data_IF_574654341878
#
_entry.id   IF_574654341878
#
_cell.length_a   1.000
_cell.length_b   1.000
_cell.length_c   1.000
_cell.angle_alpha   90.00
_cell.angle_beta   90.00
_cell.angle_gamma   90.00
#
_symmetry.space_group_name_H-M   'P 1'
#
loop_
_entity.id
_entity.type
_entity.pdbx_description
1 polymer ?
#
# COMPACT_ATOMS: atom_id res chain seq x y z
N UNK A 1 30.99 -42.23 22.46
CA UNK A 1 30.68 -40.61 21.53
C UNK A 1 29.15 -39.90 22.05
N UNK A 2 29.26 -38.83 22.88
CA UNK A 2 28.26 -38.34 23.26
C UNK A 2 27.92 -36.99 22.37
N UNK A 3 26.43 -37.25 22.30
CA UNK A 3 25.43 -36.53 21.43
C UNK A 3 25.65 -35.19 21.53
N UNK A 4 25.94 -34.26 20.94
CA UNK A 4 25.84 -32.60 20.59
C UNK A 4 23.85 -32.05 20.27
N UNK A 5 23.40 -32.20 21.46
CA UNK A 5 21.77 -31.34 20.97
C UNK A 5 22.11 -30.29 20.50
N UNK A 6 21.62 -29.90 19.38
CA UNK A 6 21.72 -28.39 18.87
C UNK A 6 20.08 -27.88 18.73
N UNK A 7 19.92 -27.29 19.88
CA UNK A 7 18.25 -26.51 20.09
C UNK A 7 18.74 -25.04 19.22
N UNK A 8 17.51 -25.41 18.06
CA UNK A 8 16.97 -24.65 17.55
C UNK A 8 16.02 -23.86 18.48
N UNK A 9 16.50 -21.66 18.54
CA UNK A 9 15.50 -21.59 18.90
C UNK A 9 14.26 -20.85 18.10
N UNK A 10 13.26 -20.73 17.72
CA UNK A 10 12.46 -20.25 17.02
C UNK A 10 12.15 -19.38 17.49
N UNK A 11 12.05 -17.88 17.47
CA UNK A 11 11.85 -16.40 17.51
C UNK A 11 10.71 -16.29 17.32
N UNK A 12 9.30 -16.38 17.62
CA UNK A 12 8.24 -15.92 17.64
C UNK A 12 8.00 -14.31 16.89
N UNK A 13 8.51 -13.91 16.37
CA UNK A 13 7.92 -11.98 15.73
C UNK A 13 6.38 -12.22 16.20
N UNK A 14 5.69 -11.63 17.55
CA UNK A 14 4.47 -10.97 17.82
C UNK A 14 4.02 -9.73 17.10
N UNK A 15 4.01 -9.07 16.02
CA UNK A 15 3.80 -7.98 15.56
C UNK A 15 2.37 -7.50 16.15
N UNK A 16 2.40 -6.54 17.06
CA UNK A 16 1.58 -5.96 17.61
C UNK A 16 0.64 -4.86 16.46
N UNK A 17 -0.84 -5.31 16.06
CA UNK A 17 -1.23 -4.43 15.32
C UNK A 17 -1.36 -3.28 15.87
N UNK A 18 -1.29 -1.95 15.34
CA UNK A 18 -1.73 -0.36 15.74
C UNK A 18 -2.77 0.16 15.33
N UNK A 19 -3.62 0.04 16.57
CA UNK A 19 -5.54 0.29 16.52
C UNK A 19 -5.35 1.90 16.07
N UNK A 20 -5.69 1.89 15.09
CA UNK A 20 -6.58 3.55 14.77
C UNK A 20 -7.89 3.75 15.41
N UNK A 21 -8.17 4.89 16.19
CA UNK A 21 -8.81 5.46 16.66
C UNK A 21 -9.47 7.01 16.48
N UNK A 22 -10.19 7.60 16.43
CA UNK A 22 -11.10 8.27 15.95
C UNK A 22 -10.81 9.84 17.33
N UNK A 23 -10.29 10.43 16.44
CA UNK A 23 -9.49 11.78 17.48
C UNK A 23 -8.00 11.41 17.98
N UNK A 24 -7.81 9.75 18.03
CA UNK A 24 -5.84 10.23 18.03
C UNK A 24 -5.22 10.46 16.81
N UNK A 25 -3.99 10.53 17.18
CA UNK A 25 -2.84 10.66 16.09
C UNK A 25 -2.88 9.45 15.42
N UNK A 26 -2.44 9.30 14.29
CA UNK A 26 -2.27 8.18 13.08
C UNK A 26 -0.83 8.07 13.38
N UNK A 27 -0.86 6.56 13.24
CA UNK A 27 0.40 5.87 13.29
C UNK A 27 1.58 6.63 12.19
N UNK A 28 2.66 6.90 12.44
CA UNK A 28 3.53 7.12 11.18
C UNK A 28 4.15 5.38 10.49
N UNK A 29 4.14 5.30 9.52
CA UNK A 29 4.34 4.43 8.52
C UNK A 29 5.10 5.08 7.74
N UNK A 30 6.38 3.77 7.39
CA UNK A 30 7.37 4.13 6.64
C UNK A 30 7.66 2.94 5.68
N UNK A 31 6.97 3.25 4.72
CA UNK A 31 7.38 2.36 3.50
C UNK A 31 8.95 2.45 2.51
N UNK A 32 9.80 1.54 2.66
CA UNK A 32 11.16 1.71 2.16
C UNK A 32 11.43 0.87 0.90
N UNK A 33 10.49 0.12 0.94
CA UNK A 33 10.83 -1.19 -0.73
C UNK A 33 9.08 -0.84 -0.76
N UNK A 34 8.95 -1.29 -2.55
CA UNK A 34 8.03 -0.59 -2.98
C UNK A 34 6.48 0.16 -2.95
N UNK A 35 7.24 1.80 -1.92
CA UNK A 35 6.28 2.25 -1.48
C UNK A 35 5.54 3.62 -2.19
N UNK A 36 5.88 4.33 -2.70
CA UNK A 36 4.83 5.01 -3.86
C UNK A 36 5.29 5.11 -5.09
N UNK A 37 4.30 4.53 -5.92
CA UNK A 37 4.43 4.65 -6.61
C UNK A 37 4.48 6.13 -7.51
N UNK A 38 5.52 6.13 -8.18
CA UNK A 38 5.69 7.59 -9.48
C UNK A 38 5.76 6.87 -10.84
N UNK A 39 4.99 7.87 -11.44
CA UNK A 39 4.99 7.71 -12.81
C UNK A 39 6.01 9.54 -13.44
N UNK A 40 6.88 9.20 -14.26
CA UNK A 40 7.71 10.53 -14.60
C UNK A 40 7.84 10.22 -16.11
N UNK A 41 6.64 11.12 -16.59
CA UNK A 41 6.18 11.03 -18.49
C UNK A 41 6.28 9.17 -18.06
N UNK A 42 6.75 8.55 -18.86
CA UNK A 42 6.50 6.93 -19.51
C UNK A 42 7.42 5.84 -18.56
N UNK A 43 7.97 6.64 -17.41
CA UNK A 43 8.90 5.83 -16.71
C UNK A 43 8.22 5.52 -15.11
N UNK A 44 8.33 4.32 -14.69
CA UNK A 44 7.64 4.14 -13.65
C UNK A 44 8.73 3.25 -12.58
N UNK A 45 8.79 3.92 -11.71
CA UNK A 45 9.56 4.14 -10.43
C UNK A 45 8.88 4.01 -8.77
N UNK A 46 9.53 2.97 -8.36
CA UNK A 46 9.07 3.08 -6.63
C UNK A 46 10.02 3.78 -6.10
N UNK A 47 9.37 5.38 -5.04
CA UNK A 47 10.26 5.60 -4.52
C UNK A 47 9.96 5.25 -2.91
N UNK A 48 10.80 5.79 -1.67
CA UNK A 48 10.49 5.59 -0.70
C UNK A 48 9.19 6.56 0.02
N UNK A 49 8.19 6.13 0.71
CA UNK A 49 6.97 7.19 0.98
C UNK A 49 7.04 7.26 2.73
N UNK A 50 6.82 8.37 2.82
CA UNK A 50 6.26 8.19 4.63
C UNK A 50 5.30 9.44 5.09
N UNK A 51 3.96 8.69 5.99
CA UNK A 51 3.11 9.27 5.91
C UNK A 51 3.33 10.36 6.38
N UNK A 52 4.33 10.87 6.78
CA UNK A 52 4.18 12.53 7.08
C UNK A 52 4.41 13.56 6.20
N UNK A 53 4.40 12.90 5.60
CA UNK A 53 3.60 13.89 3.40
C UNK A 53 2.49 14.52 3.89
N UNK A 54 1.70 13.65 4.62
CA UNK A 54 0.23 13.52 4.83
C UNK A 54 -0.10 14.94 5.30
N UNK A 55 0.54 15.24 6.20
CA UNK A 55 0.80 16.53 7.28
C UNK A 55 -0.03 17.60 7.01
N UNK A 56 -1.15 17.98 7.35
CA UNK A 56 -1.81 19.35 7.22
C UNK A 56 -2.73 19.48 6.21
N UNK A 57 -2.99 18.24 5.20
CA UNK A 57 -4.04 17.81 4.17
C UNK A 57 -4.67 16.97 4.71
N UNK A 58 -6.25 17.22 4.07
CA UNK A 58 -7.16 15.78 4.41
C UNK A 58 -6.95 14.83 3.39
N UNK A 59 -7.01 13.44 3.98
CA UNK A 59 -6.92 12.45 2.85
C UNK A 59 -7.63 11.60 3.36
N UNK A 60 -7.87 10.68 2.55
CA UNK A 60 -8.42 9.66 1.96
C UNK A 60 -7.51 8.37 1.62
N UNK A 61 -7.35 7.33 2.49
CA UNK A 61 -6.36 6.26 2.37
C UNK A 61 -7.45 4.97 2.09
N UNK A 62 -7.33 3.99 0.93
CA UNK A 62 -7.79 2.79 0.74
C UNK A 62 -6.96 1.97 0.87
N UNK A 63 -7.41 0.90 2.09
CA UNK A 63 -6.12 -0.58 2.38
C UNK A 63 -7.11 -1.02 1.22
N UNK A 64 -6.36 -1.36 0.34
CA UNK A 64 -6.75 -3.13 -1.09
C UNK A 64 -5.79 -3.93 -0.82
N UNK A 65 -6.69 -5.25 -1.04
CA UNK A 65 -6.30 -5.93 -1.08
C UNK A 65 -5.46 -6.44 -2.65
N UNK A 66 -4.73 -6.76 -2.79
CA UNK A 66 -3.25 -7.20 -3.89
C UNK A 66 -3.74 -8.52 -4.44
N UNK A 67 -4.46 -9.19 -4.09
CA UNK A 67 -5.00 -10.66 -4.91
C UNK A 67 -5.39 -10.80 -6.59
N UNK A 68 -5.26 -11.37 -7.29
CA UNK A 68 -5.88 -11.30 -8.54
C UNK A 68 -7.32 -11.49 -8.34
N UNK A 69 -8.20 -12.04 -7.46
CA UNK A 69 -9.80 -12.11 -7.36
C UNK A 69 -9.73 -10.60 -6.84
N UNK A 70 -9.31 -9.97 -6.24
CA UNK A 70 -9.62 -8.35 -6.17
C UNK A 70 -8.98 -7.60 -6.90
N UNK A 71 -8.09 -7.61 -7.95
CA UNK A 71 -7.96 -6.56 -8.80
C UNK A 71 -8.74 -6.25 -9.64
N UNK A 72 -9.62 -7.17 -10.06
CA UNK A 72 -10.75 -6.77 -11.11
C UNK A 72 -11.90 -5.34 -10.50
N UNK A 73 -12.33 -5.68 -8.99
CA UNK A 73 -12.78 -5.20 -8.31
C UNK A 73 -11.97 -4.28 -7.58
N UNK A 74 -11.05 -4.07 -7.76
CA UNK A 74 -9.69 -2.69 -7.29
C UNK A 74 -9.71 -1.62 -8.55
N UNK A 75 -9.68 -2.50 -9.49
CA UNK A 75 -9.82 -1.88 -11.09
C UNK A 75 -11.21 -1.20 -11.23
N UNK A 76 -11.68 -1.20 -10.87
CA UNK A 76 -13.22 -1.08 -11.33
C UNK A 76 -13.55 0.02 -10.59
N UNK A 77 -13.05 -0.05 -9.24
CA UNK A 77 -13.32 0.87 -7.95
C UNK A 77 -12.91 2.19 -8.57
N UNK A 78 -11.10 1.85 -8.50
CA UNK A 78 -10.19 3.29 -8.85
C UNK A 78 -10.64 3.94 -9.99
N UNK A 79 -11.37 3.30 -11.19
CA UNK A 79 -11.30 4.00 -12.00
C UNK A 79 -12.44 4.67 -12.08
N UNK A 80 -13.48 4.53 -11.57
CA UNK A 80 -14.64 4.94 -10.74
C UNK A 80 -14.28 6.55 -9.72
N UNK A 81 -13.49 6.28 -9.17
CA UNK A 81 -12.93 7.23 -8.01
C UNK A 81 -11.66 8.38 -9.15
N UNK A 82 -11.14 8.22 -9.78
CA UNK A 82 -10.97 8.70 -10.86
C UNK A 82 -11.79 9.55 -12.03
N UNK A 83 -12.71 9.15 -12.00
CA UNK A 83 -13.68 9.42 -13.07
C UNK A 83 -14.48 10.31 -12.71
N UNK A 84 -14.97 10.29 -11.28
CA UNK A 84 -15.81 11.52 -10.74
C UNK A 84 -14.99 11.64 -9.72
N UNK A 85 -13.60 12.18 -9.79
CA UNK A 85 -12.94 13.06 -9.93
C UNK A 85 -13.18 13.40 -8.18
N UNK A 86 -13.00 12.45 -6.58
CA UNK A 86 -13.38 12.62 -5.63
C UNK A 86 -11.86 13.26 -5.26
N UNK A 87 -10.57 13.44 -5.90
CA UNK A 87 -9.80 13.64 -5.46
C UNK A 87 -9.69 15.37 -6.24
N UNK A 88 -10.36 16.06 -6.35
CA UNK A 88 -11.01 17.80 -6.62
C UNK A 88 -11.83 18.51 -6.36
N UNK A 89 -12.19 17.94 -5.06
CA UNK A 89 -13.11 18.71 -4.25
C UNK A 89 -12.25 20.07 -4.37
N UNK A 90 -12.99 21.11 -4.04
CA UNK A 90 -12.83 22.55 -4.15
C UNK A 90 -11.79 23.13 -3.32
N UNK A 91 -10.72 23.20 -3.60
CA UNK A 91 -9.96 23.72 -2.63
C UNK A 91 -8.37 23.05 -2.45
N UNK A 92 -8.16 22.21 -3.12
CA UNK A 92 -6.98 21.02 -3.30
C UNK A 92 -6.64 20.37 -1.19
N UNK A 93 -7.85 20.25 -1.33
CA UNK A 93 -7.65 20.16 0.60
C UNK A 93 -7.42 18.77 0.61
N UNK A 94 -8.20 17.89 -0.28
CA UNK A 94 -7.90 16.28 -0.39
C UNK A 94 -7.41 15.17 -1.01
N UNK A 95 -6.51 14.13 -0.91
CA UNK A 95 -5.91 13.44 -1.59
C UNK A 95 -6.42 12.32 -1.33
N UNK A 96 -6.05 11.66 -2.02
CA UNK A 96 -6.75 10.17 -1.85
C UNK A 96 -5.16 9.49 -1.85
N UNK A 97 -5.22 8.62 -1.45
CA UNK A 97 -3.99 7.22 -1.48
C UNK A 97 -4.31 5.50 -1.56
N UNK A 98 -4.24 5.29 -2.13
CA UNK A 98 -4.30 3.57 -2.16
C UNK A 98 -3.23 2.91 -2.33
N UNK A 99 -3.32 2.25 -0.82
CA UNK A 99 -2.43 1.26 -0.51
C UNK A 99 -3.18 -0.07 -0.72
N UNK A 100 -1.81 -1.12 -1.30
CA UNK A 100 -2.16 -2.26 -2.03
C UNK A 100 -1.17 -3.43 -1.23
N UNK A 101 -1.98 -4.31 -0.39
CA UNK A 101 -1.41 -5.16 0.43
C UNK A 101 -0.69 -6.17 -0.90
N UNK A 102 0.60 -6.12 -1.27
CA UNK A 102 1.09 -6.93 -2.51
C UNK A 102 1.20 -8.17 -1.57
N UNK A 103 1.58 -8.39 -0.23
CA UNK A 103 1.97 -9.79 0.48
C UNK A 103 0.69 -10.88 0.71
N UNK A 104 -0.22 -10.34 0.18
CA UNK A 104 -1.71 -10.97 -0.43
C UNK A 104 -1.81 -11.32 -1.62
N UNK A 105 -1.07 -11.03 -2.60
CA UNK A 105 -0.63 -11.52 -3.69
C UNK A 105 0.24 -13.65 -3.28
N UNK A 106 -1.12 -13.91 -4.12
CA UNK A 106 -0.23 -15.29 -4.14
C UNK A 106 1.10 -15.36 -4.28
N UNK A 107 1.93 -16.68 -3.86
CA UNK A 107 3.38 -16.68 -3.81
C UNK A 107 3.39 -16.77 -5.43
N UNK A 108 4.40 -15.89 -6.05
CA UNK A 108 4.78 -15.56 -7.68
C UNK A 108 4.01 -14.74 -8.06
N UNK A 109 2.90 -14.44 -7.81
CA UNK A 109 2.18 -13.33 -8.56
C UNK A 109 2.31 -11.96 -8.09
N UNK A 110 3.22 -11.51 -7.22
CA UNK A 110 3.37 -10.26 -6.63
C UNK A 110 3.83 -9.38 -8.00
N UNK A 111 4.54 -9.91 -8.88
CA UNK A 111 5.05 -9.04 -10.33
C UNK A 111 3.76 -9.02 -11.10
N UNK A 112 2.76 -9.83 -11.29
CA UNK A 112 1.47 -9.91 -12.05
C UNK A 112 0.63 -8.53 -11.27
N UNK A 113 0.63 -8.20 -9.88
CA UNK A 113 -0.34 -7.46 -9.35
C UNK A 113 0.35 -5.83 -9.54
N UNK A 114 1.70 -6.27 -8.90
CA UNK A 114 2.77 -5.10 -9.41
C UNK A 114 2.45 -4.11 -11.19
N UNK A 115 2.30 -5.38 -11.82
CA UNK A 115 2.01 -4.50 -13.17
C UNK A 115 1.04 -4.18 -13.47
N UNK A 116 -0.21 -4.66 -12.47
CA UNK A 116 -1.79 -4.29 -12.66
C UNK A 116 -1.79 -2.58 -12.30
N UNK A 117 -1.26 -2.37 -10.92
CA UNK A 117 -1.17 -1.54 -10.40
C UNK A 117 -0.20 -0.48 -10.77
N UNK A 118 0.85 -0.78 -12.14
CA UNK A 118 1.64 0.23 -12.88
C UNK A 118 0.71 0.67 -14.00
N UNK A 119 -0.06 -0.40 -14.80
CA UNK A 119 -0.78 -0.11 -15.63
C UNK A 119 -1.97 1.06 -15.37
N UNK A 120 -2.57 0.81 -14.10
CA UNK A 120 -3.83 1.66 -13.12
C UNK A 120 -2.90 3.25 -13.36
N UNK A 121 -1.92 3.33 -13.03
CA UNK A 121 -1.21 5.11 -12.55
C UNK A 121 -0.95 5.36 -13.86
N UNK A 122 -0.75 4.39 -15.36
CA UNK A 122 -0.49 5.42 -16.75
C UNK A 122 -2.18 5.69 -16.90
N UNK A 123 -2.87 5.28 -16.71
CA UNK A 123 -4.32 5.83 -16.98
C UNK A 123 -4.86 7.13 -16.42
#
# INVERSE_FOLDING_TARGET
MSPVIFLVVFSLRISSASQIKLGEVLPEVNLTEFGKLNLEGDQISYVPWDSRELRGKIFTIYHLAGTRSAASLNNTFIDRLLREQFDLLPGDLHQTFNIINLDDAMFGTSGIVQRTVEDCKRK
#
